data_IF_569913808693
#
_entry.id   IF_569913808693
#
_cell.length_a   1.000
_cell.length_b   1.000
_cell.length_c   1.000
_cell.angle_alpha   90.00
_cell.angle_beta   90.00
_cell.angle_gamma   90.00
#
_symmetry.space_group_name_H-M   'P 1'
#
loop_
_entity.id
_entity.type
_entity.pdbx_description
1 polymer ?
#
# COMPACT_ATOMS: atom_id res chain seq x y z
N UNK A 1 10.01 -9.49 1.23
CA UNK A 1 8.31 -9.42 2.71
C UNK A 1 7.86 -7.87 2.47
N UNK A 2 6.49 -7.67 2.25
CA UNK A 2 6.01 -6.65 2.58
C UNK A 2 6.31 -5.44 3.82
N UNK A 3 6.63 -6.12 4.97
CA UNK A 3 6.74 -5.55 6.12
C UNK A 3 8.27 -4.45 5.43
N UNK A 4 9.66 -5.24 5.01
CA UNK A 4 11.15 -4.65 4.86
C UNK A 4 10.53 -3.64 3.79
N UNK A 5 9.87 -3.95 2.68
CA UNK A 5 9.68 -3.41 1.52
C UNK A 5 9.58 -1.78 2.03
N UNK A 6 8.19 -1.71 3.01
CA UNK A 6 7.68 -0.73 3.31
C UNK A 6 8.58 0.47 3.70
N UNK A 7 9.62 -0.14 4.90
CA UNK A 7 10.61 0.10 5.52
C UNK A 7 11.56 1.34 4.51
N UNK A 8 12.02 0.38 2.80
CA UNK A 8 13.11 0.66 2.35
C UNK A 8 12.42 1.79 1.39
N UNK A 9 10.93 2.27 1.52
CA UNK A 9 10.39 3.00 0.88
C UNK A 9 9.77 4.38 1.46
N UNK A 10 10.48 4.31 2.76
CA UNK A 10 9.87 5.83 3.84
C UNK A 10 8.50 4.95 3.84
N UNK A 11 8.00 4.20 3.96
CA UNK A 11 6.37 3.73 4.09
C UNK A 11 6.48 2.80 5.88
N UNK A 12 7.43 2.69 6.11
CA UNK A 12 7.63 1.48 7.34
C UNK A 12 6.57 2.17 8.41
N UNK A 13 6.29 3.18 8.74
CA UNK A 13 5.03 3.32 9.69
C UNK A 13 3.42 2.82 9.34
N UNK A 14 3.51 2.18 8.13
CA UNK A 14 2.27 1.38 8.04
C UNK A 14 2.15 0.03 8.43
N UNK A 15 3.56 -0.42 7.99
CA UNK A 15 3.43 -2.09 8.95
C UNK A 15 3.06 -2.93 9.46
N UNK A 16 2.81 -2.45 10.87
CA UNK A 16 1.54 -2.73 11.47
C UNK A 16 0.52 -2.75 10.96
N UNK A 17 -0.26 -1.50 10.46
CA UNK A 17 -1.94 -1.29 9.78
C UNK A 17 -1.76 -2.59 8.74
N UNK A 18 -1.05 -2.64 7.56
CA UNK A 18 -0.78 -3.70 6.63
C UNK A 18 -1.15 -4.71 7.05
N UNK A 19 -0.01 -5.22 8.24
CA UNK A 19 -0.09 -6.78 8.81
C UNK A 19 -1.09 -6.87 9.32
N UNK A 20 -2.37 -5.53 10.21
CA UNK A 20 -3.06 -6.28 10.91
C UNK A 20 -4.49 -6.05 9.75
N UNK A 21 -4.14 -5.24 8.56
CA UNK A 21 -5.06 -5.31 7.25
C UNK A 21 -5.18 -6.43 6.12
N UNK A 22 -4.32 -7.60 7.24
CA UNK A 22 -3.84 -8.71 5.65
C UNK A 22 -3.55 -8.05 4.12
N UNK A 23 -2.29 -6.74 3.92
CA UNK A 23 -2.09 -6.72 2.84
C UNK A 23 -0.96 -7.27 3.05
N UNK A 24 -1.17 -7.78 1.84
CA UNK A 24 0.15 -8.96 1.42
C UNK A 24 1.00 -8.47 0.13
N UNK A 25 1.54 -9.16 -0.52
CA UNK A 25 1.89 -9.06 -2.38
C UNK A 25 1.07 -9.09 -2.89
N UNK A 26 -0.08 -10.00 -3.09
CA UNK A 26 -0.60 -10.82 -3.78
C UNK A 26 -1.79 -9.37 -3.82
N UNK A 27 -1.78 -8.79 -2.37
CA UNK A 27 -2.89 -7.84 -2.27
C UNK A 27 -2.22 -6.48 -3.10
N UNK A 28 -1.47 -6.30 -2.89
CA UNK A 28 -0.60 -4.63 -3.29
C UNK A 28 -0.34 -5.35 -5.12
N UNK A 29 -0.62 -6.07 -5.50
CA UNK A 29 -0.51 -6.42 -6.70
C UNK A 29 -2.13 -5.95 -7.89
N UNK A 30 -3.48 -6.75 -6.71
CA UNK A 30 -4.58 -6.28 -7.13
C UNK A 30 -4.63 -4.43 -6.81
N UNK A 31 -4.09 -3.78 -6.59
CA UNK A 31 -4.32 -2.47 -6.46
C UNK A 31 -4.52 -1.72 -7.88
N UNK A 32 -3.67 -2.62 -8.39
CA UNK A 32 -3.25 -2.13 -10.31
C UNK A 32 -4.53 -1.81 -10.86
N UNK A 33 -5.45 -2.92 -10.27
CA UNK A 33 -7.24 -2.59 -10.75
C UNK A 33 -8.17 -2.44 -10.01
N UNK A 34 -7.96 -1.73 -8.69
CA UNK A 34 -8.84 -0.89 -8.17
C UNK A 34 -8.91 -0.25 -9.07
N UNK A 35 -11.06 -0.16 -8.69
CA UNK A 35 -11.71 0.86 -8.91
C UNK A 35 -11.39 2.00 -7.90
N UNK A 36 -11.80 3.26 -8.51
CA UNK A 36 -11.91 4.51 -7.57
C UNK A 36 -12.48 4.32 -6.07
N UNK A 37 -13.44 3.81 -5.82
CA UNK A 37 -14.18 3.09 -4.67
C UNK A 37 -13.66 2.46 -3.58
N UNK A 38 -12.31 1.24 -4.42
CA UNK A 38 -11.49 0.24 -3.49
C UNK A 38 -10.31 1.52 -3.40
N UNK A 39 -9.86 2.04 -4.04
CA UNK A 39 -8.57 2.81 -3.77
C UNK A 39 -9.19 3.84 -2.26
N UNK A 40 -10.28 4.07 -1.94
CA UNK A 40 -10.57 5.39 -1.15
C UNK A 40 -11.06 4.24 -0.05
N UNK A 41 -11.63 3.15 -0.06
CA UNK A 41 -11.70 2.08 0.92
C UNK A 41 -10.18 1.69 1.50
N UNK A 42 -9.53 1.32 0.72
CA UNK A 42 -7.91 1.28 1.12
C UNK A 42 -7.41 2.06 2.32
N UNK A 43 -7.62 3.22 1.47
CA UNK A 43 -6.80 4.80 2.06
C UNK A 43 -7.10 4.63 3.54
N UNK A 44 -8.82 4.40 3.28
CA UNK A 44 -9.45 4.92 4.84
C UNK A 44 -8.88 3.72 5.44
N UNK A 45 -9.22 2.94 5.42
CA UNK A 45 -8.69 1.18 5.80
C UNK A 45 -7.36 1.33 6.70
N UNK A 46 -6.43 1.36 5.50
CA UNK A 46 -5.11 1.54 6.30
C UNK A 46 -4.55 3.07 6.82
N UNK A 47 -5.32 3.78 6.87
CA UNK A 47 -5.26 5.21 7.54
C UNK A 47 -4.11 5.95 6.75
N UNK A 48 -3.98 5.80 5.49
CA UNK A 48 -2.69 6.30 4.37
C UNK A 48 -3.09 7.89 4.43
N UNK A 49 -2.16 8.46 3.83
CA UNK A 49 -2.31 9.58 3.50
C UNK A 49 -2.29 9.91 2.35
N UNK A 50 -3.24 10.43 1.10
CA UNK A 50 -3.22 10.53 0.49
C UNK A 50 -1.54 10.46 -0.70
N UNK A 51 -0.52 11.46 -0.36
CA UNK A 51 0.95 11.83 -0.47
C UNK A 51 1.55 10.52 -0.37
N UNK A 52 1.79 9.01 0.98
CA UNK A 52 2.41 8.50 0.94
C UNK A 52 1.19 7.25 -0.03
N UNK A 53 0.30 7.41 -0.51
CA UNK A 53 -0.80 6.49 -1.19
C UNK A 53 -0.27 6.64 -2.84
N UNK A 54 0.05 7.83 -2.59
CA UNK A 54 0.95 8.22 -4.44
C UNK A 54 2.05 7.38 -4.96
N UNK A 55 2.90 7.94 -3.33
CA UNK A 55 4.64 7.35 -3.47
C UNK A 55 4.30 5.58 -3.92
N UNK A 56 3.33 5.13 -2.82
CA UNK A 56 3.20 3.37 -3.11
C UNK A 56 2.72 3.25 -4.13
N UNK A 57 1.79 3.92 -4.93
CA UNK A 57 1.89 3.55 -6.49
C UNK A 57 3.06 3.79 -7.26
N UNK A 58 4.02 4.31 -7.05
CA UNK A 58 4.64 5.33 -7.85
C UNK A 58 5.76 3.83 -7.69
N UNK A 59 6.05 3.01 -6.79
CA UNK A 59 7.03 1.91 -6.38
C UNK A 59 6.43 1.23 -6.47
N UNK A 60 5.06 0.58 -6.43
CA UNK A 60 4.98 -0.70 -7.24
C UNK A 60 4.80 -0.71 -8.58
N UNK A 61 4.53 0.34 -9.90
CA UNK A 61 5.31 1.02 -10.90
C UNK A 61 6.69 0.04 -11.08
N UNK A 62 7.20 0.40 -10.17
CA UNK A 62 9.02 0.18 -10.62
C UNK A 62 9.41 -1.41 -10.18
N UNK A 63 8.41 -2.03 -10.04
CA UNK A 63 8.48 -3.68 -9.24
C UNK A 63 7.81 -4.59 -10.71
N UNK A 64 6.98 -4.02 -11.52
CA UNK A 64 6.50 -4.40 -12.50
C UNK A 64 6.88 -3.75 -13.46
#
# INVERSE_FOLDING_TARGET
DVGLWLEEINLGGYRQIFKENGVNGEYLDSLSTFTTEQILRFIRRCRMKWGDFITLCKELRRIK
#
